data_IF_785561673663
#
_entry.id   IF_785561673663
#
_cell.length_a   1.000
_cell.length_b   1.000
_cell.length_c   1.000
_cell.angle_alpha   90.00
_cell.angle_beta   90.00
_cell.angle_gamma   90.00
#
_symmetry.space_group_name_H-M   'P 1'
#
loop_
_entity.id
_entity.type
_entity.pdbx_description
1 polymer ?
#
# COMPACT_ATOMS: atom_id res chain seq x y z
N UNK A 1 4.72 -2.95 12.64
CA UNK A 1 4.62 -1.55 13.52
C UNK A 1 5.94 -0.46 12.71
N UNK A 2 7.05 -0.77 13.49
CA UNK A 2 7.98 0.38 12.98
C UNK A 2 8.96 0.43 11.96
N UNK A 3 8.68 -1.03 11.41
CA UNK A 3 9.10 -1.76 9.49
C UNK A 3 7.75 -0.99 8.90
N UNK A 4 6.65 -0.81 9.24
CA UNK A 4 6.09 0.01 8.46
C UNK A 4 6.23 1.61 8.20
N UNK A 5 5.91 2.14 9.24
CA UNK A 5 6.64 3.26 9.40
C UNK A 5 7.59 3.76 8.86
N UNK A 6 9.31 2.65 8.52
CA UNK A 6 10.21 2.79 8.26
C UNK A 6 10.12 2.74 7.14
N UNK A 7 9.07 1.81 6.44
CA UNK A 7 9.32 1.30 4.54
C UNK A 7 8.76 2.86 4.04
N UNK A 8 7.76 3.13 4.52
CA UNK A 8 7.09 3.94 4.19
C UNK A 8 7.81 5.46 3.65
N UNK A 9 8.58 6.04 5.03
CA UNK A 9 9.62 6.84 4.68
C UNK A 9 10.82 6.97 4.33
N UNK A 10 11.29 5.35 3.94
CA UNK A 10 12.10 5.10 3.14
C UNK A 10 11.83 5.49 1.47
N UNK A 11 10.73 4.65 1.31
CA UNK A 11 9.95 4.77 0.12
C UNK A 11 9.53 6.32 -0.48
N UNK A 12 9.40 7.06 0.51
CA UNK A 12 9.20 8.41 0.16
C UNK A 12 10.79 8.99 -0.47
N UNK A 13 11.84 8.72 -0.17
CA UNK A 13 13.10 9.63 -0.51
C UNK A 13 13.50 8.91 -1.56
N UNK A 14 13.12 8.12 -2.38
CA UNK A 14 13.40 6.86 -2.91
C UNK A 14 12.94 8.66 -4.59
N UNK A 15 14.20 8.95 -5.32
CA UNK A 15 13.59 10.24 -6.02
C UNK A 15 13.59 9.72 -7.29
N UNK A 16 12.26 9.91 -7.98
CA UNK A 16 12.23 9.46 -9.21
C UNK A 16 11.83 10.92 -10.25
N UNK A 17 12.08 10.11 -11.79
CA UNK A 17 12.07 11.22 -12.78
C UNK A 17 11.18 10.64 -13.37
N UNK A 18 9.68 11.53 -13.55
CA UNK A 18 8.47 11.58 -14.11
C UNK A 18 7.80 10.24 -14.03
N UNK A 19 8.47 9.48 -13.34
CA UNK A 19 7.37 7.81 -12.26
C UNK A 19 6.64 8.41 -11.14
N UNK A 20 5.78 7.80 -10.95
CA UNK A 20 4.81 7.72 -9.51
C UNK A 20 5.40 6.35 -8.48
N UNK A 21 4.82 7.25 -7.74
CA UNK A 21 5.00 5.78 -6.38
C UNK A 21 3.61 5.54 -5.63
N UNK A 22 3.36 4.50 -6.19
CA UNK A 22 2.31 3.72 -5.76
C UNK A 22 2.28 3.01 -4.34
N UNK A 23 1.29 2.99 -3.17
CA UNK A 23 1.14 2.03 -2.00
C UNK A 23 0.07 1.29 -1.95
N UNK A 24 0.67 0.05 -1.51
CA UNK A 24 -0.82 -0.94 -1.59
C UNK A 24 -0.65 -1.32 -0.09
N UNK A 25 -1.71 -1.03 0.71
CA UNK A 25 -2.05 -1.96 2.44
C UNK A 25 -2.80 -2.81 2.59
N UNK A 26 -2.24 -3.45 2.74
CA UNK A 26 -3.41 -4.69 3.46
C UNK A 26 -3.20 -4.67 5.15
N UNK A 27 -3.99 -5.33 5.75
CA UNK A 27 -4.08 -5.44 7.35
C UNK A 27 -3.10 -6.32 7.79
N UNK A 28 -2.25 -5.21 8.83
CA UNK A 28 -0.71 -6.23 9.30
C UNK A 28 -1.71 -7.12 10.69
N UNK A 29 -1.98 -7.81 10.13
CA UNK A 29 -3.06 -8.67 11.27
C UNK A 29 -2.06 -9.39 12.28
N UNK A 30 -0.76 -9.61 12.45
CA UNK A 30 -0.05 -10.02 13.57
C UNK A 30 0.23 -8.84 14.50
N UNK A 31 -0.14 -7.64 14.92
CA UNK A 31 -0.17 -6.60 15.60
C UNK A 31 -0.78 -6.69 16.88
N UNK A 32 -1.73 -7.34 16.68
CA UNK A 32 -3.49 -7.67 17.79
C UNK A 32 -3.67 -6.30 17.81
N UNK A 33 -3.89 -6.27 19.43
CA UNK A 33 -4.55 -4.78 19.97
C UNK A 33 -4.06 -3.86 19.53
N UNK A 34 -2.64 -3.37 19.20
CA UNK A 34 -1.95 -2.35 18.37
C UNK A 34 -2.61 -1.87 17.32
N UNK A 35 -2.73 -3.21 16.48
CA UNK A 35 -3.09 -3.07 15.45
C UNK A 35 -3.99 -1.51 14.54
N UNK A 36 -5.23 -1.48 15.44
CA UNK A 36 -6.03 0.25 15.06
C UNK A 36 -5.04 1.35 15.36
N UNK A 37 -4.04 1.11 16.65
CA UNK A 37 -3.84 2.36 16.79
C UNK A 37 -2.65 2.68 15.77
N UNK A 38 -1.92 1.69 15.19
CA UNK A 38 -1.01 1.57 14.45
C UNK A 38 -1.40 2.08 13.08
N UNK A 39 -2.28 1.50 12.72
CA UNK A 39 -3.20 2.06 11.52
C UNK A 39 -3.78 3.48 11.10
N UNK A 40 -3.81 4.06 12.77
CA UNK A 40 -4.48 5.27 12.52
C UNK A 40 -3.14 6.38 12.69
N UNK A 41 -1.98 6.17 12.91
CA UNK A 41 -1.27 6.88 12.92
C UNK A 41 -0.31 7.10 11.39
N UNK A 42 -1.02 6.08 10.56
CA UNK A 42 -0.21 5.89 9.09
C UNK A 42 -0.79 6.96 8.69
N UNK A 43 -1.82 7.07 8.45
CA UNK A 43 -2.82 8.45 7.38
C UNK A 43 -1.82 9.19 7.81
N UNK A 44 -1.61 10.37 9.07
CA UNK A 44 -0.91 11.39 8.81
C UNK A 44 0.89 11.22 7.91
N UNK A 45 0.77 10.52 8.40
CA UNK A 45 2.72 10.13 7.95
C UNK A 45 2.64 9.93 6.33
N UNK A 46 1.28 9.46 5.61
CA UNK A 46 1.33 9.37 4.72
C UNK A 46 1.24 10.48 3.38
N UNK A 47 0.22 11.62 4.67
CA UNK A 47 -0.18 12.58 4.02
C UNK A 47 1.19 13.74 3.80
N UNK A 48 2.32 12.97 4.59
CA UNK A 48 3.07 14.52 4.43
C UNK A 48 4.39 13.70 3.48
N UNK A 49 3.92 12.38 3.02
CA UNK A 49 4.70 12.01 1.85
C UNK A 49 4.94 12.59 0.42
N UNK A 50 5.27 11.90 -0.44
CA UNK A 50 4.84 12.64 -2.03
C UNK A 50 4.66 11.16 -2.70
N UNK A 51 3.79 10.31 -2.19
CA UNK A 51 3.05 8.99 -2.72
C UNK A 51 2.02 9.35 -3.45
N UNK A 52 2.25 9.40 -4.59
CA UNK A 52 1.20 9.72 -5.30
C UNK A 52 -0.34 9.11 -5.56
N UNK A 53 -0.53 7.99 -5.13
CA UNK A 53 -1.31 6.89 -4.71
C UNK A 53 -1.58 6.19 -3.74
N UNK A 54 -2.70 5.88 -2.85
CA UNK A 54 -3.10 4.78 -1.96
C UNK A 54 -4.09 3.85 -2.18
N UNK A 55 -3.63 2.51 -2.48
CA UNK A 55 -4.79 1.52 -2.43
C UNK A 55 -4.63 0.61 -0.99
N UNK A 56 -5.49 0.14 -0.92
CA UNK A 56 -5.61 -0.16 0.62
C UNK A 56 -6.68 -1.69 0.26
N UNK A 57 -6.83 -2.74 1.12
CA UNK A 57 -7.63 -3.96 0.87
C UNK A 57 -7.54 -4.70 2.44
N UNK A 58 -8.47 -4.60 3.31
CA UNK A 58 -8.86 -5.26 4.14
C UNK A 58 -9.60 -4.37 5.42
N UNK A 59 -9.90 -4.39 6.04
CA UNK A 59 -10.81 -3.62 7.19
C UNK A 59 -10.28 -2.34 8.06
N UNK A 60 -8.47 -3.17 8.36
CA UNK A 60 -7.76 -2.37 9.25
C UNK A 60 -7.14 -0.83 8.27
N UNK A 61 -6.75 -1.69 7.02
CA UNK A 61 -5.95 -0.78 5.87
C UNK A 61 -7.45 0.32 5.23
N UNK A 62 -8.34 -0.30 5.12
CA UNK A 62 -9.59 1.09 5.55
C UNK A 62 -9.72 2.48 5.66
N UNK A 63 -9.66 1.78 7.04
CA UNK A 63 -9.14 2.93 8.12
C UNK A 63 -8.73 3.91 7.87
N UNK A 64 -7.15 3.65 7.44
CA UNK A 64 -6.30 4.54 6.79
C UNK A 64 -6.59 5.08 5.28
N UNK A 65 -7.20 4.48 4.64
CA UNK A 65 -7.79 5.26 3.55
C UNK A 65 -8.54 6.70 3.66
N UNK A 66 -9.89 6.12 4.39
CA UNK A 66 -10.58 6.75 4.95
C UNK A 66 -10.10 8.27 5.36
N UNK A 67 -8.72 8.05 6.43
CA UNK A 67 -7.96 9.14 6.75
C UNK A 67 -7.06 10.00 5.54
N UNK A 68 -6.40 9.64 4.79
CA UNK A 68 -5.77 10.25 3.88
C UNK A 68 -6.26 11.22 3.03
N UNK A 69 -5.63 12.28 2.32
CA UNK A 69 -5.72 13.33 1.61
C UNK A 69 -6.80 12.30 0.23
N UNK A 70 -7.78 13.34 0.33
CA UNK A 70 -8.57 12.86 -1.37
C UNK A 70 -7.50 12.47 -2.37
N UNK A 71 -6.70 13.50 -2.56
CA UNK A 71 -5.56 13.56 -3.81
C UNK A 71 -4.86 12.44 -3.84
N UNK A 72 -4.50 11.94 -2.94
CA UNK A 72 -3.82 10.50 -2.34
C UNK A 72 -4.39 9.30 -2.33
N UNK A 73 -6.18 9.54 -2.66
CA UNK A 73 -7.07 7.85 -2.68
C UNK A 73 -7.20 7.38 -4.40
N UNK A 74 -6.39 6.27 -4.30
CA UNK A 74 -6.16 5.05 -5.14
C UNK A 74 -7.69 4.53 -5.28
N UNK A 75 -7.90 3.36 -4.43
CA UNK A 75 -9.04 2.69 -4.32
C UNK A 75 -8.95 1.70 -3.29
N UNK A 76 -10.07 0.71 -2.48
CA UNK A 76 -10.22 0.50 -1.73
C UNK A 76 -10.64 -1.16 -3.09
N UNK A 77 -9.91 -1.73 -2.52
CA UNK A 77 -9.86 -3.04 -3.20
C UNK A 77 -10.51 -4.23 -2.56
N UNK A 78 -11.43 -5.03 -3.03
CA UNK A 78 -12.35 -6.15 -2.55
C UNK A 78 -11.87 -7.35 -2.63
N UNK A 79 -11.04 -7.85 -3.61
CA UNK A 79 -10.62 -9.21 -3.54
C UNK A 79 -9.14 -9.06 -4.63
N UNK A 80 -8.55 -10.42 -5.06
CA UNK A 80 -7.19 -10.21 -5.30
C UNK A 80 -7.50 -10.10 -6.97
N UNK A 81 -8.48 -9.82 -7.17
CA UNK A 81 -8.75 -10.08 -9.20
C UNK A 81 -8.29 -8.41 -9.16
N UNK A 82 -8.42 -7.90 -8.23
CA UNK A 82 -8.64 -6.05 -8.58
C UNK A 82 -7.03 -5.81 -8.36
N UNK A 83 -6.22 -6.39 -7.17
CA UNK A 83 -5.19 -6.21 -7.27
C UNK A 83 -4.32 -6.60 -8.60
N UNK A 84 -4.49 -7.78 -9.08
CA UNK A 84 -3.93 -8.47 -10.38
C UNK A 84 -4.12 -7.15 -11.24
N UNK A 85 -5.50 -6.49 -11.16
CA UNK A 85 -5.61 -5.66 -12.68
C UNK A 85 -5.01 -4.19 -12.07
N UNK A 86 -5.03 -3.73 -10.94
CA UNK A 86 -4.38 -2.84 -10.42
C UNK A 86 -2.58 -2.51 -10.97
N UNK A 87 -2.04 -3.93 -10.50
CA UNK A 87 -0.80 -4.13 -11.11
C UNK A 87 -0.35 -4.46 -12.90
N UNK A 88 -1.35 -5.00 -13.39
CA UNK A 88 -1.40 -5.21 -14.65
C UNK A 88 -1.79 -3.96 -15.39
N UNK A 89 -2.80 -3.21 -14.88
CA UNK A 89 -3.38 -1.79 -16.15
C UNK A 89 -3.23 -0.66 -15.47
N UNK A 90 -2.64 -0.41 -14.35
CA UNK A 90 -2.77 0.93 -13.64
C UNK A 90 -1.47 1.28 -13.02
N UNK A 91 -0.70 0.88 -12.88
CA UNK A 91 0.70 0.67 -12.48
C UNK A 91 1.32 0.88 -14.15
N UNK A 92 2.49 1.45 -14.24
CA UNK A 92 3.07 1.52 -15.69
C UNK A 92 4.74 0.87 -15.84
N UNK A 93 5.50 0.93 -16.81
CA UNK A 93 6.74 0.47 -16.20
C UNK A 93 7.58 0.77 -15.66
N UNK A 94 7.58 2.39 -15.40
CA UNK A 94 8.69 2.86 -14.67
C UNK A 94 8.27 3.41 -13.21
N UNK A 95 7.15 3.07 -12.90
CA UNK A 95 6.30 3.38 -11.53
C UNK A 95 6.80 2.62 -10.66
N UNK A 96 6.77 2.77 -9.23
CA UNK A 96 7.33 2.32 -8.40
C UNK A 96 5.96 2.33 -7.65
N UNK A 97 5.86 0.91 -6.87
CA UNK A 97 4.86 0.29 -6.52
C UNK A 97 5.18 -0.70 -4.71
N UNK A 98 5.22 0.24 -3.91
CA UNK A 98 5.92 -0.46 -2.16
C UNK A 98 4.22 -1.16 -2.10
N UNK A 99 4.83 -3.14 -1.14
CA UNK A 99 3.15 -3.73 -1.10
C UNK A 99 3.79 -3.91 0.40
N UNK A 100 2.96 -3.42 1.50
CA UNK A 100 3.27 -3.76 2.85
C UNK A 100 1.55 -4.51 3.46
N UNK A 101 1.84 -5.96 3.86
CA UNK A 101 0.57 -6.41 4.35
C UNK A 101 1.27 -7.30 5.29
N UNK A 102 0.33 -8.14 6.13
CA UNK A 102 0.63 -9.07 6.95
C UNK A 102 0.73 -10.71 5.62
N UNK A 103 1.60 -11.66 6.10
CA UNK A 103 1.83 -12.70 5.02
C UNK A 103 0.48 -13.48 5.46
N UNK A 104 -0.28 -13.45 6.10
CA UNK A 104 -1.75 -14.24 6.29
C UNK A 104 -2.90 -13.29 5.38
N UNK A 105 -2.53 -12.16 4.59
CA UNK A 105 -3.71 -11.49 3.68
C UNK A 105 -2.84 -12.38 2.26
N UNK A 106 -2.27 -12.82 1.84
CA UNK A 106 -2.27 -13.57 0.94
C UNK A 106 -1.67 -12.74 0.21
N UNK A 107 -0.63 -11.14 0.32
CA UNK A 107 -0.80 -10.35 -0.91
C UNK A 107 0.71 -11.30 -1.75
N UNK A 108 1.67 -11.63 -0.52
CA UNK A 108 2.84 -11.93 -1.60
C UNK A 108 2.61 -13.26 -2.42
N UNK A 109 1.41 -13.87 -2.13
CA UNK A 109 1.12 -14.83 -3.34
C UNK A 109 0.57 -14.56 -4.69
N UNK A 110 0.38 -13.43 -4.61
CA UNK A 110 -0.22 -12.18 -5.59
C UNK A 110 0.64 -12.02 -6.61
N UNK A 111 1.47 -11.61 -5.80
CA UNK A 111 3.20 -10.97 -6.31
C UNK A 111 3.54 -11.59 -6.71
N UNK A 112 3.88 -12.66 -6.45
CA UNK A 112 5.00 -14.14 -6.49
C UNK A 112 4.44 -14.24 -8.35
N UNK A 113 3.01 -14.83 -8.44
CA UNK A 113 2.60 -15.01 -9.53
C UNK A 113 2.70 -14.07 -10.49
N UNK A 114 2.23 -12.79 -10.39
CA UNK A 114 2.50 -11.82 -11.21
C UNK A 114 4.05 -11.76 -12.11
N UNK A 115 4.73 -11.92 -10.73
CA UNK A 115 6.38 -11.85 -11.41
C UNK A 115 6.79 -12.84 -11.70
N UNK A 116 6.69 -14.13 -11.38
CA UNK A 116 6.34 -14.78 -12.94
C UNK A 116 5.72 -15.13 -14.20
N UNK A 117 4.49 -14.02 -14.28
CA UNK A 117 4.77 -14.28 -16.09
C UNK A 117 5.12 -12.92 -16.51
N UNK A 118 6.39 -12.87 -15.73
CA UNK A 118 7.44 -11.46 -16.59
C UNK A 118 8.52 -11.90 -17.00
#
# INVERSE_FOLDING_TARGET
PLSLSSAIKNFDKIKLNKSKKYLLLGDMLELGSYSKKLHESIAPLINQTKIDKVFVKGKMASLIYKKISNSKKGKILINNSQIDDLIRNDIKNNDYLMIKASLATGFNKIVNEIKGLN
#
